data_IF_406004815688
#
_entry.id   IF_406004815688
#
_cell.length_a   1.000
_cell.length_b   1.000
_cell.length_c   1.000
_cell.angle_alpha   90.00
_cell.angle_beta   90.00
_cell.angle_gamma   90.00
#
_symmetry.space_group_name_H-M   'P 1'
#
loop_
_entity.id
_entity.type
_entity.pdbx_description
1 polymer ?
#
# COMPACT_ATOMS: atom_id res chain seq x y z
N UNK A 1 -7.64 1.04 -15.04
CA UNK A 1 -6.79 0.05 -16.25
C UNK A 1 -5.35 -0.05 -14.78
N UNK A 2 -5.69 -1.11 -14.34
CA UNK A 2 -4.71 -1.15 -13.15
C UNK A 2 -4.75 -2.61 -12.98
N UNK A 3 -5.42 -3.55 -13.16
CA UNK A 3 -5.68 -5.09 -12.97
C UNK A 3 -4.98 -6.39 -14.24
N UNK A 4 -4.69 -5.59 -15.26
CA UNK A 4 -4.12 -6.76 -16.46
C UNK A 4 -2.59 -6.68 -16.24
N UNK A 5 -2.05 -5.94 -15.58
CA UNK A 5 -0.65 -5.79 -15.47
C UNK A 5 0.26 -6.13 -13.84
N UNK A 6 -1.08 -7.00 -13.71
CA UNK A 6 -0.61 -7.47 -12.13
C UNK A 6 -0.56 -9.13 -12.55
N UNK A 7 -1.16 -9.42 -13.81
CA UNK A 7 -1.39 -11.23 -14.03
C UNK A 7 -0.20 -12.02 -14.25
N UNK A 8 0.97 -10.99 -14.70
CA UNK A 8 2.22 -11.68 -14.90
C UNK A 8 3.07 -12.04 -13.88
N UNK A 9 2.50 -11.39 -12.49
CA UNK A 9 3.45 -11.88 -11.38
C UNK A 9 2.21 -12.83 -10.29
N UNK A 10 3.40 -13.62 -9.66
CA UNK A 10 2.34 -14.52 -8.94
C UNK A 10 1.80 -12.89 -8.06
N UNK A 11 0.69 -12.95 -7.66
CA UNK A 11 0.11 -11.73 -7.08
C UNK A 11 0.31 -11.83 -5.76
N UNK A 12 1.34 -10.81 -5.23
CA UNK A 12 1.47 -10.50 -3.65
C UNK A 12 1.07 -9.31 -2.97
N UNK A 13 0.05 -9.62 -2.48
CA UNK A 13 -0.80 -8.74 -1.62
C UNK A 13 -0.78 -7.98 -0.63
N UNK A 14 -0.50 -7.20 0.43
CA UNK A 14 -0.44 -6.89 1.81
C UNK A 14 -1.64 -5.55 2.01
N UNK A 15 -1.71 -5.07 3.13
CA UNK A 15 -1.82 -3.91 4.25
C UNK A 15 -0.90 -3.08 4.11
N UNK A 16 -0.55 -1.67 4.06
CA UNK A 16 0.10 -0.53 4.64
C UNK A 16 -0.45 -0.52 6.20
N UNK A 17 0.85 -0.63 6.90
CA UNK A 17 0.17 -0.24 8.36
C UNK A 17 1.61 0.66 9.24
N UNK A 18 2.32 1.63 8.18
CA UNK A 18 2.96 2.42 8.08
C UNK A 18 4.22 2.61 7.75
N UNK A 19 5.14 3.43 7.63
CA UNK A 19 5.97 3.80 6.34
C UNK A 19 6.93 4.84 6.94
N UNK A 20 8.03 5.05 6.61
CA UNK A 20 8.92 5.95 6.60
C UNK A 20 9.61 6.54 5.20
N UNK A 21 9.34 7.88 4.70
CA UNK A 21 9.86 8.46 3.24
C UNK A 21 10.53 7.77 2.65
N UNK A 22 9.50 7.45 1.53
CA UNK A 22 10.10 6.54 0.66
C UNK A 22 9.93 4.83 0.66
N UNK A 23 9.76 4.78 1.73
CA UNK A 23 9.49 2.79 2.46
C UNK A 23 8.19 2.54 2.86
N UNK A 24 7.09 1.88 2.43
CA UNK A 24 6.36 1.70 3.47
C UNK A 24 6.46 0.21 4.34
N UNK A 25 6.12 0.32 5.43
CA UNK A 25 6.22 -1.29 5.72
C UNK A 25 4.23 -2.06 5.84
N UNK A 26 4.48 -3.28 5.24
CA UNK A 26 3.38 -3.73 5.14
C UNK A 26 3.28 -5.07 5.53
N UNK A 27 2.08 -5.02 6.17
CA UNK A 27 1.56 -6.69 6.37
C UNK A 27 0.92 -7.64 5.78
N UNK A 28 1.49 -8.39 5.63
CA UNK A 28 1.20 -9.62 4.42
C UNK A 28 0.63 -11.02 4.62
N UNK A 29 0.50 -12.24 4.22
CA UNK A 29 0.31 -13.13 4.85
C UNK A 29 1.50 -13.91 5.76
N UNK A 30 2.66 -13.22 5.15
CA UNK A 30 3.95 -14.32 5.45
C UNK A 30 4.47 -13.19 6.87
N UNK A 31 3.99 -12.51 7.24
CA UNK A 31 4.33 -11.07 8.12
C UNK A 31 4.24 -9.72 7.41
N UNK A 32 5.04 -9.09 8.60
CA UNK A 32 5.33 -7.42 7.94
C UNK A 32 7.00 -7.76 6.74
N UNK A 33 6.41 -6.81 5.99
CA UNK A 33 7.64 -6.24 4.96
C UNK A 33 7.90 -5.01 4.92
N UNK A 34 9.26 -4.79 4.45
CA UNK A 34 9.64 -3.64 4.00
C UNK A 34 9.36 -3.38 2.83
N UNK A 35 8.43 -2.14 2.02
CA UNK A 35 8.41 -2.23 0.76
C UNK A 35 9.06 -0.90 -0.32
N UNK A 36 9.84 -0.70 -1.02
CA UNK A 36 9.91 0.78 -1.50
C UNK A 36 8.83 1.03 -2.73
N UNK A 37 9.45 1.90 -3.02
CA UNK A 37 8.04 2.08 -4.73
C UNK A 37 8.77 1.76 -5.94
N UNK A 38 8.23 0.79 -6.75
CA UNK A 38 8.18 0.49 -7.92
C UNK A 38 8.51 1.77 -9.16
N UNK A 39 8.49 1.10 -10.05
CA UNK A 39 8.50 2.82 -11.16
C UNK A 39 7.47 3.02 -11.23
N UNK A 40 6.42 2.12 -11.72
CA UNK A 40 4.83 2.22 -11.81
C UNK A 40 4.47 3.23 -10.97
N UNK A 41 4.37 2.61 -9.56
CA UNK A 41 4.02 3.37 -8.80
C UNK A 41 4.64 4.86 -8.03
N UNK A 42 5.86 5.00 -8.42
CA UNK A 42 6.63 5.84 -8.42
C UNK A 42 6.51 7.07 -9.70
N UNK A 43 5.72 6.59 -10.96
CA UNK A 43 5.10 7.43 -11.98
C UNK A 43 4.24 7.89 -11.68
N UNK A 44 2.99 7.20 -10.78
CA UNK A 44 1.61 7.24 -10.06
C UNK A 44 1.84 8.75 -9.04
N UNK A 45 2.85 8.09 -8.54
CA UNK A 45 3.02 9.78 -7.16
C UNK A 45 3.42 10.74 -7.68
N UNK A 46 4.30 10.31 -8.86
CA UNK A 46 4.46 11.72 -9.57
C UNK A 46 3.90 12.70 -10.31
N UNK A 47 2.90 11.97 -10.78
CA UNK A 47 1.56 12.37 -11.13
C UNK A 47 0.27 13.14 -9.97
N UNK A 48 0.25 12.58 -8.83
CA UNK A 48 -0.28 12.58 -7.80
C UNK A 48 0.12 11.81 -6.74
N UNK A 49 0.25 13.16 -5.93
CA UNK A 49 1.45 12.79 -4.52
C UNK A 49 0.40 12.73 -3.83
N UNK A 50 -0.90 12.58 -4.24
CA UNK A 50 -2.04 12.00 -2.96
C UNK A 50 -2.40 10.71 -2.97
N UNK A 51 -1.80 9.59 -4.16
CA UNK A 51 -1.35 8.48 -4.03
C UNK A 51 -0.58 7.57 -3.42
N UNK A 52 0.03 8.54 -2.50
CA UNK A 52 1.26 7.80 -1.72
C UNK A 52 0.60 6.85 -0.71
N UNK A 53 1.02 5.81 -0.86
CA UNK A 53 0.61 4.59 -0.16
C UNK A 53 0.32 5.20 1.52
N UNK A 54 -0.68 4.90 2.07
CA UNK A 54 -1.18 5.14 4.04
C UNK A 54 -1.61 4.18 4.40
N UNK A 55 -1.16 4.38 5.69
CA UNK A 55 -1.92 2.65 6.49
C UNK A 55 -3.30 2.35 6.38
N UNK A 56 -3.43 1.33 5.92
CA UNK A 56 -5.19 0.67 5.95
C UNK A 56 -5.04 0.66 4.37
N UNK A 57 -4.49 0.98 3.39
CA UNK A 57 -4.35 1.18 1.96
C UNK A 57 -3.85 -0.65 1.99
N UNK A 58 -4.37 -0.93 0.37
CA UNK A 58 -4.05 -2.22 0.01
C UNK A 58 -3.14 -2.22 -1.06
N UNK A 59 -2.27 -2.84 -0.87
CA UNK A 59 -0.90 -2.99 -2.08
C UNK A 59 -0.81 -4.18 -2.83
N UNK A 60 -0.30 -3.94 -3.82
CA UNK A 60 0.40 -5.24 -4.90
C UNK A 60 2.13 -4.85 -4.32
N UNK A 61 2.63 -6.29 -3.96
CA UNK A 61 4.07 -6.57 -3.97
C UNK A 61 4.90 -7.05 -4.73
N UNK A 62 5.36 -7.19 -5.32
CA UNK A 62 6.52 -7.79 -5.84
C UNK A 62 8.12 -7.72 -5.57
N UNK A 63 8.15 -8.97 -5.45
CA UNK A 63 9.79 -9.68 -5.15
C UNK A 63 10.77 -9.74 -5.80
N UNK A 64 12.12 -8.65 -5.93
CA UNK A 64 12.91 -9.46 -6.98
C UNK A 64 14.04 -10.09 -7.06
N UNK A 65 14.98 -10.49 -7.96
CA UNK A 65 15.80 -11.34 -7.97
C UNK A 65 16.97 -11.18 -6.55
N UNK A 66 16.74 -9.70 -6.29
CA UNK A 66 17.88 -8.98 -5.44
C UNK A 66 17.59 -8.84 -3.91
N UNK A 67 16.11 -9.69 -4.03
CA UNK A 67 15.56 -9.29 -2.28
C UNK A 67 15.07 -8.62 -2.86
N UNK A 68 14.89 -7.16 -2.94
CA UNK A 68 14.26 -5.97 -2.99
C UNK A 68 12.76 -6.62 -3.07
N UNK A 69 11.54 -6.08 -1.96
CA UNK A 69 10.21 -5.85 -2.57
C UNK A 69 9.98 -4.21 -2.79
N UNK A 70 8.80 -4.48 -4.24
CA UNK A 70 8.30 -3.07 -4.20
C UNK A 70 7.36 -2.94 -4.40
N UNK A 71 6.49 -1.62 -3.90
CA UNK A 71 4.82 -1.46 -4.41
C UNK A 71 4.68 -1.08 -5.86
N UNK A 72 4.03 -1.77 -6.38
CA UNK A 72 3.57 -1.82 -7.80
C UNK A 72 2.39 -1.14 -7.64
N UNK A 73 1.12 -1.05 -7.19
CA UNK A 73 0.36 -0.21 -7.26
C UNK A 73 -0.34 -0.62 -5.85
N UNK A 74 -1.46 0.32 -5.81
CA UNK A 74 -2.21 0.52 -4.37
C UNK A 74 -3.54 1.13 -4.58
N UNK A 75 -4.66 -0.01 -3.73
CA UNK A 75 -6.04 0.41 -3.88
C UNK A 75 -6.04 1.34 -2.61
N UNK A 76 -6.53 2.60 -2.31
CA UNK A 76 -6.52 3.39 -1.51
C UNK A 76 -8.00 2.60 -0.73
N UNK A 77 -7.26 2.25 0.85
CA UNK A 77 -8.64 2.36 1.81
C UNK A 77 -9.58 3.86 1.74
N UNK A 78 -11.05 3.70 1.21
CA UNK A 78 -11.98 4.71 1.95
C UNK A 78 -12.20 4.09 3.22
N UNK A 79 -11.87 5.41 4.00
CA UNK A 79 -11.91 5.03 5.42
C UNK A 79 -13.84 5.49 5.66
N UNK A 80 -14.16 4.78 5.85
CA UNK A 80 -15.45 4.68 6.86
C UNK A 80 -15.18 5.34 8.01
N UNK A 81 -15.48 6.74 8.10
CA UNK A 81 -15.10 7.15 9.22
C UNK A 81 -16.26 7.00 10.53
N UNK A 82 -15.97 6.58 11.65
CA UNK A 82 -17.02 5.69 12.42
C UNK A 82 -17.69 7.32 12.98
N UNK A 83 -19.38 7.19 13.25
CA UNK A 83 -19.87 8.29 14.18
C UNK A 83 -19.32 8.64 15.39
N UNK A 84 -18.60 9.40 15.71
CA UNK A 84 -18.10 9.62 17.37
C UNK A 84 -19.73 9.89 18.21
N UNK A 85 -19.84 8.93 18.60
CA UNK A 85 -21.05 9.03 19.86
C UNK A 85 -20.19 9.86 21.12
N UNK A 86 -20.83 11.00 20.44
CA UNK A 86 -20.52 12.15 22.49
C UNK A 86 -20.81 11.95 23.55
N UNK A 87 -20.25 10.80 24.46
CA UNK A 87 -20.59 10.67 25.53
C UNK A 87 -20.75 12.04 26.38
N UNK A 88 -22.12 11.49 26.96
CA UNK A 88 -22.48 12.55 27.83
C UNK A 88 -21.78 12.72 29.48
N UNK A 89 -20.95 13.64 29.75
CA UNK A 89 -20.48 13.44 31.04
C UNK A 89 -21.91 13.19 31.92
N UNK A 90 -21.25 12.48 33.54
CA UNK A 90 -22.52 12.39 33.98
C UNK A 90 -22.16 13.46 35.34
#
# INVERSE_FOLDING_TARGET
MSAERVGRLDPWVGCVIGGEPGVAVVLTDAGEVRASYGGGMLCKIARDRGCVPSPGDWVVLRRWTDDRVTIEDAWPHRPRHADVIQLRPK
#
